data_IF_954157980405
#
_entry.id   IF_954157980405
#
_cell.length_a   1.000
_cell.length_b   1.000
_cell.length_c   1.000
_cell.angle_alpha   90.00
_cell.angle_beta   90.00
_cell.angle_gamma   90.00
#
_symmetry.space_group_name_H-M   'P 1'
#
loop_
_entity.id
_entity.type
_entity.pdbx_description
1 polymer ?
#
# COMPACT_ATOMS: atom_id res chain seq x y z
N UNK A 1 18.69 -17.17 -12.01
CA UNK A 1 17.74 -18.24 -12.99
C UNK A 1 17.85 -19.64 -12.27
N UNK A 2 18.39 -20.38 -11.82
CA UNK A 2 18.27 -22.03 -11.47
C UNK A 2 17.32 -21.80 -10.49
N UNK A 3 17.32 -20.60 -9.68
CA UNK A 3 17.12 -20.13 -8.36
C UNK A 3 15.80 -20.31 -8.60
N UNK A 4 15.32 -19.17 -9.63
CA UNK A 4 14.03 -19.15 -9.84
C UNK A 4 13.30 -20.21 -10.08
N UNK A 5 13.76 -20.91 -11.49
CA UNK A 5 13.07 -22.23 -11.74
C UNK A 5 12.94 -23.12 -11.00
N UNK A 6 13.30 -23.70 -10.04
CA UNK A 6 13.57 -24.43 -8.74
C UNK A 6 12.39 -24.14 -8.07
N UNK A 7 12.33 -22.29 -7.19
CA UNK A 7 11.36 -21.80 -6.89
C UNK A 7 9.90 -22.41 -7.76
N UNK A 8 9.99 -21.86 -8.70
CA UNK A 8 8.59 -21.92 -9.46
C UNK A 8 8.05 -23.43 -9.76
N UNK A 9 8.87 -23.94 -9.65
CA UNK A 9 8.82 -25.95 -10.14
C UNK A 9 8.97 -25.71 -11.88
N UNK A 10 9.21 -24.78 -12.62
CA UNK A 10 9.25 -24.27 -13.94
C UNK A 10 10.91 -25.10 -14.54
N UNK A 11 11.30 -25.88 -15.93
CA UNK A 11 12.26 -25.52 -16.62
C UNK A 11 12.94 -24.66 -16.94
N UNK A 12 14.18 -24.46 -16.87
CA UNK A 12 14.82 -22.81 -16.83
C UNK A 12 14.23 -22.65 -18.06
N UNK A 13 14.79 -22.73 -19.05
CA UNK A 13 13.93 -21.83 -20.79
C UNK A 13 12.67 -21.44 -19.88
N UNK A 14 11.83 -22.24 -19.30
CA UNK A 14 10.20 -21.32 -19.41
C UNK A 14 10.54 -20.26 -18.23
N UNK A 15 11.08 -20.33 -16.84
CA UNK A 15 11.40 -19.52 -16.13
C UNK A 15 12.35 -18.06 -16.93
N UNK A 16 13.13 -18.47 -17.76
CA UNK A 16 14.17 -17.06 -18.42
C UNK A 16 12.50 -16.72 -19.38
N UNK A 17 11.98 -17.23 -19.80
CA UNK A 17 11.16 -16.00 -20.99
C UNK A 17 9.84 -15.85 -20.22
N UNK A 18 9.46 -16.26 -19.44
CA UNK A 18 8.39 -16.12 -18.42
C UNK A 18 9.06 -14.48 -17.82
N UNK A 19 10.59 -14.55 -17.29
CA UNK A 19 11.59 -13.28 -16.60
C UNK A 19 11.71 -12.64 -17.53
N UNK A 20 11.89 -12.62 -19.08
CA UNK A 20 12.12 -11.40 -19.72
C UNK A 20 11.02 -11.29 -20.27
N UNK A 21 9.45 -11.66 -20.53
CA UNK A 21 8.30 -11.14 -20.54
C UNK A 21 7.53 -10.19 -19.72
N UNK A 22 7.88 -10.59 -18.09
CA UNK A 22 7.77 -9.28 -17.04
C UNK A 22 8.35 -8.53 -16.93
N UNK A 23 10.36 -8.33 -18.01
CA UNK A 23 10.17 -7.39 -18.35
C UNK A 23 10.04 -6.54 -19.29
N UNK A 24 9.86 -7.11 -19.80
CA UNK A 24 8.89 -6.34 -21.51
C UNK A 24 7.82 -5.61 -21.09
N UNK A 25 6.96 -6.07 -19.62
CA UNK A 25 5.97 -5.46 -19.26
C UNK A 25 5.89 -4.35 -18.44
N UNK A 26 7.54 -3.78 -17.98
CA UNK A 26 7.73 -3.44 -16.99
C UNK A 26 7.61 -3.85 -14.99
N UNK A 27 7.16 -4.75 -15.46
CA UNK A 27 7.30 -5.20 -13.84
C UNK A 27 8.71 -6.02 -13.21
N UNK A 28 9.21 -5.92 -13.96
CA UNK A 28 10.79 -6.67 -13.65
C UNK A 28 11.63 -5.28 -13.99
N UNK A 29 13.01 -5.39 -13.47
CA UNK A 29 14.06 -4.65 -14.17
C UNK A 29 15.67 -5.88 -14.34
N UNK A 30 16.12 -5.94 -14.80
CA UNK A 30 17.06 -6.61 -15.48
C UNK A 30 18.28 -5.99 -15.00
N UNK A 31 19.36 -6.42 -14.23
CA UNK A 31 20.40 -6.14 -13.93
C UNK A 31 21.77 -7.23 -14.37
N UNK A 32 22.72 -7.06 -14.96
CA UNK A 32 23.65 -7.84 -14.78
C UNK A 32 25.07 -8.14 -13.34
N UNK A 33 24.96 -9.43 -12.89
CA UNK A 33 26.15 -9.46 -11.69
C UNK A 33 27.50 -9.31 -11.92
N UNK A 34 28.38 -8.72 -11.41
CA UNK A 34 29.55 -7.94 -11.82
C UNK A 34 30.45 -8.72 -10.47
N UNK A 35 31.30 -9.18 -11.44
CA UNK A 35 32.71 -9.67 -9.89
C UNK A 35 32.99 -10.94 -9.18
N UNK A 36 32.73 -12.25 -9.69
CA UNK A 36 32.67 -13.21 -9.77
C UNK A 36 33.34 -14.08 -10.84
N UNK A 37 34.43 -14.88 -10.42
CA UNK A 37 34.91 -15.98 -11.78
C UNK A 37 33.46 -16.77 -12.29
N UNK A 38 33.40 -16.21 -13.75
CA UNK A 38 32.40 -17.29 -14.33
C UNK A 38 31.25 -16.21 -15.18
N UNK A 39 30.59 -16.84 -15.74
CA UNK A 39 29.59 -16.70 -16.72
C UNK A 39 28.79 -15.30 -16.02
N UNK A 40 28.96 -14.06 -16.76
CA UNK A 40 27.68 -12.94 -15.91
C UNK A 40 26.51 -13.50 -15.11
N UNK A 41 25.86 -13.62 -13.80
CA UNK A 41 24.48 -14.11 -13.96
C UNK A 41 23.41 -12.74 -13.93
N UNK A 42 22.48 -13.01 -15.23
CA UNK A 42 21.37 -12.01 -14.74
C UNK A 42 20.62 -11.68 -13.63
N UNK A 43 20.54 -10.92 -12.98
CA UNK A 43 19.68 -10.57 -12.11
C UNK A 43 18.21 -9.77 -12.17
N UNK A 44 17.64 -9.85 -11.54
CA UNK A 44 15.68 -9.61 -11.48
C UNK A 44 15.36 -9.02 -10.84
N UNK A 45 14.90 -8.13 -10.84
CA UNK A 45 14.63 -7.21 -9.96
C UNK A 45 12.93 -6.89 -10.01
N UNK A 46 12.40 -6.47 -9.16
CA UNK A 46 10.51 -5.63 -9.23
C UNK A 46 10.72 -4.41 -9.62
N UNK A 47 10.04 -3.84 -10.54
CA UNK A 47 9.80 -3.05 -11.06
C UNK A 47 8.81 -1.87 -9.83
N UNK A 48 9.27 -1.23 -9.14
CA UNK A 48 8.37 -0.56 -8.80
C UNK A 48 7.01 -0.92 -7.98
N UNK A 49 5.83 -0.52 -6.96
CA UNK A 49 5.26 -1.21 -6.70
C UNK A 49 3.63 -1.66 -7.82
N UNK A 50 2.89 -3.13 -7.99
CA UNK A 50 2.18 -3.40 -9.23
C UNK A 50 1.34 -4.26 -8.39
N UNK A 51 0.00 -4.05 -8.52
CA UNK A 51 -1.29 -5.58 -8.46
C UNK A 51 -1.58 -6.07 -9.69
N UNK A 52 -1.63 -6.95 -9.19
CA UNK A 52 -2.03 -8.15 -10.50
C UNK A 52 -3.01 -8.86 -9.53
N UNK A 53 -4.40 -8.83 -10.65
CA UNK A 53 -5.87 -9.85 -10.12
C UNK A 53 -5.84 -10.42 -11.75
N UNK A 54 -6.24 -11.79 -11.45
CA UNK A 54 -7.35 -12.50 -12.57
C UNK A 54 -8.27 -12.96 -11.78
N UNK A 55 -9.33 -13.09 -12.58
CA UNK A 55 -9.74 -11.93 -13.71
C UNK A 55 -9.81 -10.17 -13.04
N UNK A 56 -9.40 -9.18 -14.04
CA UNK A 56 -9.03 -8.25 -13.24
C UNK A 56 -10.28 -7.81 -13.00
N UNK A 57 -10.06 -7.33 -11.20
CA UNK A 57 -10.64 -6.73 -10.05
C UNK A 57 -10.88 -5.52 -10.64
N UNK A 58 -11.75 -4.19 -10.22
CA UNK A 58 -11.42 -3.04 -11.25
C UNK A 58 -11.76 -1.95 -9.79
N UNK A 59 -11.52 -2.46 -8.59
CA UNK A 59 -11.05 -2.07 -7.72
C UNK A 59 -10.88 -0.55 -7.51
N UNK A 60 -9.59 0.25 -8.10
CA UNK A 60 -9.32 1.33 -8.40
C UNK A 60 -10.55 2.34 -9.08
N UNK A 61 -11.54 1.37 -9.71
CA UNK A 61 -12.71 2.25 -10.19
C UNK A 61 -13.59 2.31 -9.42
N UNK A 62 -14.22 1.34 -8.43
CA UNK A 62 -14.73 1.26 -7.74
C UNK A 62 -14.96 2.25 -6.16
N UNK A 63 -13.66 1.50 -6.15
CA UNK A 63 -13.72 2.31 -4.25
C UNK A 63 -13.72 3.69 -4.63
N UNK A 64 -13.79 4.77 -5.01
CA UNK A 64 -13.93 6.17 -5.58
C UNK A 64 -15.58 6.17 -5.22
N UNK A 65 -16.48 5.22 -5.76
CA UNK A 65 -17.78 5.60 -5.34
C UNK A 65 -18.28 5.06 -4.43
N UNK A 66 -17.46 4.06 -3.92
CA UNK A 66 -17.93 4.12 -1.94
C UNK A 66 -17.70 4.66 -1.56
N UNK A 67 -16.49 5.51 -1.44
CA UNK A 67 -16.22 6.68 -0.60
C UNK A 67 -16.85 8.24 -0.87
N UNK A 68 -17.36 8.06 -2.19
CA UNK A 68 -18.20 9.38 -2.30
C UNK A 68 -19.93 8.93 -1.82
N UNK A 69 -20.07 7.84 -2.16
CA UNK A 69 -21.27 7.29 -1.00
C UNK A 69 -21.70 7.41 0.41
N UNK A 70 -20.37 7.19 0.99
CA UNK A 70 -20.01 7.51 2.84
C UNK A 70 -20.02 9.64 2.94
N UNK A 71 -19.39 9.88 2.17
CA UNK A 71 -19.55 11.15 2.05
C UNK A 71 -20.94 12.09 2.11
N UNK A 72 -21.90 11.57 1.12
CA UNK A 72 -22.97 12.00 1.12
C UNK A 72 -24.08 11.64 2.22
N UNK A 73 -23.62 10.76 3.46
CA UNK A 73 -23.68 10.77 4.68
C UNK A 73 -23.23 11.67 5.79
N UNK A 74 -22.41 12.51 5.13
CA UNK A 74 -22.01 13.65 6.20
C UNK A 74 -21.53 13.14 7.39
N UNK A 75 -21.37 13.53 8.52
CA UNK A 75 -21.01 13.06 9.82
C UNK A 75 -20.97 12.04 10.08
N UNK A 76 -22.14 11.12 9.79
CA UNK A 76 -22.28 10.09 10.25
C UNK A 76 -21.59 8.97 9.46
N UNK A 77 -21.35 9.50 7.96
CA UNK A 77 -20.47 8.83 6.73
C UNK A 77 -18.99 8.86 7.26
N UNK A 78 -18.76 9.70 7.86
CA UNK A 78 -17.21 10.01 8.72
C UNK A 78 -16.89 9.08 9.80
N UNK A 79 -17.99 9.07 10.61
CA UNK A 79 -17.65 8.26 11.91
C UNK A 79 -17.90 6.76 11.26
N UNK A 80 -18.79 6.23 10.78
CA UNK A 80 -18.65 4.67 9.74
C UNK A 80 -17.56 4.53 9.44
N UNK A 81 -16.82 5.73 8.61
CA UNK A 81 -15.73 5.29 8.06
C UNK A 81 -14.35 5.10 9.13
N UNK A 82 -14.74 6.19 9.95
CA UNK A 82 -13.40 5.93 11.17
C UNK A 82 -13.59 4.59 12.32
N UNK A 83 -15.04 4.30 12.26
CA UNK A 83 -15.53 3.22 12.79
C UNK A 83 -14.92 1.72 11.94
N UNK A 84 -14.93 1.74 10.84
CA UNK A 84 -14.14 0.68 9.85
C UNK A 84 -12.96 0.73 9.82
N UNK A 85 -12.10 1.78 9.84
CA UNK A 85 -10.67 2.01 10.29
C UNK A 85 -10.42 1.32 11.76
N UNK A 86 -11.47 1.46 12.42
CA UNK A 86 -10.62 0.45 13.64
C UNK A 86 -10.79 -0.75 13.47
N UNK A 87 -11.61 -1.25 12.84
CA UNK A 87 -12.23 -2.50 13.06
C UNK A 87 -10.76 -3.24 11.74
N UNK A 88 -10.60 -2.28 10.59
CA UNK A 88 -9.48 -2.79 10.03
C UNK A 88 -7.88 -3.03 10.77
N UNK A 89 -7.94 -2.13 11.01
CA UNK A 89 -6.27 -1.76 12.23
C UNK A 89 -6.37 -3.27 13.42
N UNK A 90 -7.54 -3.51 13.95
CA UNK A 90 -7.59 -4.29 14.66
C UNK A 90 -7.31 -6.31 14.02
N UNK A 91 -7.51 -6.28 12.89
CA UNK A 91 -6.94 -7.08 12.53
C UNK A 91 -6.17 -7.21 11.42
N UNK A 92 -5.36 -6.52 11.73
CA UNK A 92 -3.84 -5.84 11.02
C UNK A 92 -2.66 -6.28 11.86
N UNK A 93 -1.82 -7.09 11.57
CA UNK A 93 -0.66 -7.86 12.17
C UNK A 93 0.48 -6.45 12.21
N UNK A 94 1.12 -6.44 11.26
CA UNK A 94 1.91 -5.24 10.81
C UNK A 94 1.38 -4.14 9.47
N UNK A 95 1.42 -2.54 9.36
CA UNK A 95 1.18 -1.99 8.65
C UNK A 95 1.62 -2.35 7.21
N UNK A 96 2.84 -2.75 7.62
CA UNK A 96 3.79 -2.85 5.96
C UNK A 96 2.98 -3.73 4.77
N UNK A 97 2.32 -4.71 5.49
CA UNK A 97 2.11 -5.76 4.65
C UNK A 97 0.71 -4.61 3.85
N UNK A 98 0.31 -3.98 3.76
CA UNK A 98 -0.56 -3.34 3.11
C UNK A 98 0.02 -2.10 2.44
N UNK A 99 1.55 -2.62 1.76
CA UNK A 99 2.77 -1.75 1.41
C UNK A 99 2.51 -0.10 1.39
N UNK A 100 1.92 0.05 2.73
CA UNK A 100 2.32 1.75 2.50
C UNK A 100 3.76 1.32 3.61
N UNK A 101 4.24 2.55 3.62
CA UNK A 101 5.43 2.86 4.37
C UNK A 101 5.13 4.25 5.56
N UNK A 102 5.11 4.22 6.53
CA UNK A 102 5.12 4.53 7.82
C UNK A 102 6.56 5.24 8.92
N UNK A 103 6.37 6.44 8.57
CA UNK A 103 7.26 7.39 9.82
C UNK A 103 6.60 7.68 10.77
N UNK A 104 7.10 7.38 12.46
CA UNK A 104 6.43 7.89 13.39
C UNK A 104 7.39 8.86 14.28
N UNK A 105 7.12 9.85 14.26
CA UNK A 105 7.70 11.12 15.64
C UNK A 105 6.97 11.37 16.09
N UNK A 106 7.54 12.35 17.28
CA UNK A 106 6.86 12.62 18.40
C UNK A 106 5.46 13.11 17.95
N UNK A 107 4.47 13.03 18.09
CA UNK A 107 2.93 13.61 17.71
C UNK A 107 2.52 13.45 16.46
N UNK A 108 3.54 12.98 16.02
CA UNK A 108 2.99 12.82 13.98
C UNK A 108 3.24 11.46 13.44
N UNK A 109 3.06 11.01 12.83
CA UNK A 109 2.77 10.07 11.89
C UNK A 109 2.87 10.60 10.24
N UNK A 110 3.82 10.04 9.27
CA UNK A 110 3.85 10.38 8.06
C UNK A 110 3.63 9.46 7.04
N UNK A 111 2.51 8.95 6.51
CA UNK A 111 2.86 8.14 5.36
C UNK A 111 2.94 8.26 4.32
N UNK A 112 4.09 7.79 3.74
CA UNK A 112 5.06 8.35 2.65
C UNK A 112 4.11 7.80 1.48
N UNK A 113 2.81 6.80 1.35
CA UNK A 113 1.87 6.69 0.25
C UNK A 113 0.66 6.52 0.93
N UNK A 114 -0.45 6.85 0.44
CA UNK A 114 -1.57 6.67 1.06
C UNK A 114 -1.76 5.49 0.46
N UNK A 115 -2.45 3.95 1.37
CA UNK A 115 -2.94 2.97 0.96
C UNK A 115 -4.45 3.07 0.51
N UNK A 116 -5.13 4.33 0.97
CA UNK A 116 -6.83 4.01 -0.37
C UNK A 116 -6.72 5.31 -0.89
N UNK A 117 -5.37 5.32 -1.85
CA UNK A 117 -5.35 6.84 -2.51
C UNK A 117 -6.19 6.62 -3.54
N UNK A 118 -6.88 5.91 -4.34
CA UNK A 118 -7.89 5.89 -5.56
C UNK A 118 -9.41 6.85 -4.49
N UNK A 119 -9.76 6.35 -3.65
CA UNK A 119 -10.96 6.66 -2.71
C UNK A 119 -10.70 7.85 -2.15
N UNK A 120 -9.37 8.24 -1.78
CA UNK A 120 -9.13 9.51 -1.26
C UNK A 120 -8.94 10.73 -1.89
N UNK A 121 -8.66 10.53 -3.14
CA UNK A 121 -9.21 11.16 -4.69
C UNK A 121 -10.42 11.79 -4.90
N UNK A 122 -11.56 11.04 -4.33
CA UNK A 122 -12.84 11.47 -4.56
C UNK A 122 -13.83 11.78 -3.64
N UNK A 123 -13.16 11.28 -2.35
CA UNK A 123 -13.88 11.66 -0.86
C UNK A 123 -12.87 11.62 0.21
N UNK A 124 -11.91 12.58 0.33
CA UNK A 124 -10.55 12.79 1.52
C UNK A 124 -11.01 12.75 2.93
N UNK A 125 -12.44 13.45 3.09
CA UNK A 125 -12.91 13.86 4.11
C UNK A 125 -12.98 12.67 4.80
N UNK A 126 -13.80 11.40 4.41
CA UNK A 126 -14.11 10.21 4.57
C UNK A 126 -13.01 9.22 4.99
N UNK A 127 -12.38 8.92 3.74
CA UNK A 127 -11.45 8.21 4.11
C UNK A 127 -10.19 8.58 4.68
N UNK A 128 -9.96 9.94 5.16
CA UNK A 128 -8.99 10.00 5.91
C UNK A 128 -9.00 9.88 7.15
N UNK A 129 -10.41 9.49 7.72
CA UNK A 129 -10.82 9.40 8.80
C UNK A 129 -10.98 7.80 9.17
N UNK A 130 -11.20 7.48 7.66
CA UNK A 130 -11.01 5.66 7.66
C UNK A 130 -9.58 5.53 8.34
N UNK A 131 -8.45 6.27 7.53
CA UNK A 131 -7.48 6.10 7.72
C UNK A 131 -6.28 5.81 9.27
N UNK A 132 -7.17 7.45 9.68
CA UNK A 132 -6.58 7.93 11.29
C UNK A 132 -7.25 6.30 12.10
N UNK A 133 -8.29 6.34 11.91
CA UNK A 133 -9.06 4.95 12.71
C UNK A 133 -8.44 3.18 12.68
N UNK A 134 -7.81 3.06 11.53
CA UNK A 134 -6.83 2.20 11.24
C UNK A 134 -5.40 2.66 11.98
N UNK A 135 -5.10 3.53 11.52
CA UNK A 135 -3.63 4.15 12.74
C UNK A 135 -4.00 4.11 14.29
N UNK A 136 -5.07 4.44 14.53
CA UNK A 136 -5.39 3.97 15.84
C UNK A 136 -5.29 3.10 16.65
N UNK A 137 -5.83 2.08 15.83
CA UNK A 137 -5.79 0.60 16.19
C UNK A 137 -4.34 -0.10 15.89
N UNK A 138 -3.80 0.01 14.56
CA UNK A 138 -3.16 -1.11 14.32
C UNK A 138 -1.43 -0.54 14.97
N UNK A 139 -1.76 0.33 15.63
CA UNK A 139 -0.41 1.29 16.36
C UNK A 139 -0.52 1.47 18.26
N UNK A 140 -1.74 0.91 18.42
CA UNK A 140 -2.50 1.20 19.49
C UNK A 140 -2.01 3.03 20.58
N UNK A 141 -2.72 3.35 19.50
CA UNK A 141 -2.63 4.65 19.58
C UNK A 141 -3.85 5.49 20.44
N UNK A 142 -3.26 6.95 20.81
CA UNK A 142 -4.70 7.88 21.30
C UNK A 142 -5.38 8.69 19.71
N UNK A 143 -5.78 9.80 19.88
CA UNK A 143 -7.24 9.91 18.79
C UNK A 143 -6.49 10.55 17.74
N UNK A 144 -6.11 9.79 16.33
CA UNK A 144 -5.21 10.67 15.27
C UNK A 144 -5.99 11.38 14.79
N UNK A 145 -5.54 12.51 14.64
CA UNK A 145 -6.27 13.46 13.15
C UNK A 145 -5.57 14.08 12.07
N UNK A 146 -6.19 13.69 10.40
CA UNK A 146 -5.21 14.16 9.39
C UNK A 146 -5.02 15.36 9.34
N UNK A 147 -3.83 15.61 8.90
CA UNK A 147 -3.73 17.04 8.60
C UNK A 147 -3.15 17.37 7.35
N UNK A 148 -3.44 16.36 6.55
CA UNK A 148 -3.58 16.70 5.03
C UNK A 148 -2.32 15.60 4.38
N UNK A 149 -2.19 16.06 2.88
CA UNK A 149 -1.22 15.22 1.77
C UNK A 149 0.40 15.73 2.41
N UNK A 150 1.19 14.89 2.07
CA UNK A 150 2.89 14.57 2.04
C UNK A 150 3.01 14.54 0.81
N UNK A 151 3.80 15.07 0.36
CA UNK A 151 4.47 14.78 -0.84
C UNK A 151 3.77 14.90 -1.54
N UNK A 152 3.80 14.05 -2.39
CA UNK A 152 3.41 13.32 -4.14
C UNK A 152 2.43 12.58 -3.97
N UNK A 153 2.29 11.77 -2.93
CA UNK A 153 1.44 10.47 -2.93
C UNK A 153 0.97 10.23 -1.69
N UNK A 154 1.69 10.90 -0.75
CA UNK A 154 1.61 10.52 1.01
C UNK A 154 0.42 11.79 1.83
N UNK A 155 0.77 11.02 3.31
CA UNK A 155 -0.45 12.08 4.22
C UNK A 155 0.61 11.95 5.07
N UNK A 156 -0.02 13.01 5.87
CA UNK A 156 0.51 13.46 7.31
C UNK A 156 -0.82 13.86 8.39
N UNK A 157 -0.40 13.00 9.66
CA UNK A 157 -1.55 12.84 11.02
C UNK A 157 -0.60 13.40 12.25
N UNK A 158 -1.41 13.79 12.92
CA UNK A 158 -0.77 14.14 14.34
C UNK A 158 -2.12 13.20 15.52
N UNK A 159 -0.96 13.03 16.48
CA UNK A 159 -1.47 12.44 17.26
C UNK A 159 -1.78 13.18 18.76
N UNK A 160 -3.29 13.30 18.88
CA UNK A 160 -3.94 14.08 19.90
C UNK A 160 -3.46 13.17 21.39
N UNK A 161 -3.00 14.38 22.22
CA UNK A 161 -3.18 13.70 23.73
C UNK A 161 -4.46 13.62 24.07
N UNK A 162 -4.12 12.48 25.26
CA UNK A 162 -5.92 12.45 25.86
C UNK A 162 -5.64 13.68 26.97
N UNK A 163 -6.45 14.38 26.52
CA UNK A 163 -7.05 15.53 28.33
C UNK A 163 -6.89 14.37 29.00
N UNK A 164 -6.51 14.27 30.06
CA UNK A 164 -6.73 14.14 31.84
C UNK A 164 -7.67 15.05 31.85
#
# INVERSE_FOLDING_TARGET
MDEVAAAAGVHRTVAFNHLERLVGLGLLESDLRRGLPGKPAKLYRGAGHFDFSHPRRRFAELAPELARALRTLGPRGRLAARDAGHRLGAQMGRLDELGARYDRETGVITAHNCVFREACDAAREVVCDLHAGMLETALGLGRVEPTGPFGSAGCRFVIKEKRS
#
